data_IF_114835691521
#
_entry.id   IF_114835691521
#
_cell.length_a   1.000
_cell.length_b   1.000
_cell.length_c   1.000
_cell.angle_alpha   90.00
_cell.angle_beta   90.00
_cell.angle_gamma   90.00
#
_symmetry.space_group_name_H-M   'P 1'
#
loop_
_entity.id
_entity.type
_entity.pdbx_description
1 polymer ?
#
# COMPACT_ATOMS: atom_id res chain seq x y z
N UNK A 1 -4.03 12.66 6.74
CA UNK A 1 -4.89 12.42 5.90
C UNK A 1 -4.46 10.63 6.55
N UNK A 2 -5.64 9.51 6.40
CA UNK A 2 -5.78 8.44 6.35
C UNK A 2 -5.42 7.44 4.79
N UNK A 3 -4.45 7.27 4.18
CA UNK A 3 -4.11 6.88 2.80
C UNK A 3 -3.53 5.31 3.27
N UNK A 4 -4.53 4.31 2.33
CA UNK A 4 -4.29 2.84 2.26
C UNK A 4 -3.48 2.81 0.54
N UNK A 5 -2.76 2.01 0.98
CA UNK A 5 -1.91 1.67 -0.22
C UNK A 5 -2.54 0.09 -0.61
N UNK A 6 -2.54 -0.21 -1.83
CA UNK A 6 -3.01 -1.78 -2.17
C UNK A 6 -1.37 -2.10 -3.15
N UNK A 7 -0.82 -3.28 -2.30
CA UNK A 7 0.17 -3.76 -2.57
C UNK A 7 1.67 -3.11 -2.13
N UNK A 8 2.18 -4.35 -1.69
CA UNK A 8 3.47 -4.15 -1.02
C UNK A 8 4.50 -3.99 -2.03
N UNK A 9 4.64 -4.48 -2.76
CA UNK A 9 6.11 -4.45 -3.68
C UNK A 9 6.85 -2.84 -3.75
N UNK A 10 7.59 -3.01 -4.67
CA UNK A 10 8.87 -1.74 -4.79
C UNK A 10 7.74 -0.46 -5.06
N UNK A 11 6.70 -0.38 -5.93
CA UNK A 11 6.26 0.98 -6.22
C UNK A 11 5.28 1.30 -4.23
N UNK A 12 4.67 -0.01 -3.77
CA UNK A 12 4.17 0.09 -2.67
C UNK A 12 5.00 0.50 -1.39
N UNK A 13 6.14 -0.06 -1.17
CA UNK A 13 7.41 0.71 -0.63
C UNK A 13 7.71 2.10 -0.39
N UNK A 14 7.69 2.21 -2.04
CA UNK A 14 8.22 3.84 -2.18
C UNK A 14 7.34 4.83 -1.36
N UNK A 15 5.97 4.66 -1.77
CA UNK A 15 4.96 5.56 -1.60
C UNK A 15 4.33 5.46 -0.14
N UNK A 16 4.60 4.54 0.51
CA UNK A 16 4.81 4.06 2.18
C UNK A 16 5.89 4.96 2.53
N UNK A 17 7.05 5.10 1.87
CA UNK A 17 8.32 5.87 2.29
C UNK A 17 7.97 7.17 2.67
N UNK A 18 7.63 7.31 1.54
CA UNK A 18 7.49 8.96 1.06
C UNK A 18 6.26 9.15 2.18
N UNK A 19 5.47 8.62 2.23
CA UNK A 19 3.91 9.49 2.36
C UNK A 19 3.92 9.06 3.97
N UNK A 20 4.45 8.52 4.33
CA UNK A 20 4.19 8.01 6.18
C UNK A 20 5.08 9.06 7.07
N UNK A 21 5.78 10.21 6.28
CA UNK A 21 6.45 11.74 6.61
C UNK A 21 5.00 12.58 7.34
N UNK A 22 3.78 12.45 6.77
CA UNK A 22 2.93 13.65 6.86
C UNK A 22 1.28 13.02 7.08
N UNK A 23 1.44 11.57 6.67
CA UNK A 23 0.09 11.14 6.87
C UNK A 23 -0.02 9.70 7.32
N UNK A 24 -1.33 9.18 8.29
CA UNK A 24 -0.92 7.86 8.36
C UNK A 24 -1.41 6.53 7.38
N UNK A 25 -0.60 6.25 7.24
CA UNK A 25 -0.70 5.06 6.12
C UNK A 25 -0.60 3.87 6.26
N UNK A 26 -1.95 3.05 5.78
CA UNK A 26 -1.78 1.61 5.63
C UNK A 26 -1.47 1.08 4.52
N UNK A 27 -0.49 -0.31 4.64
CA UNK A 27 -0.41 -0.58 3.53
C UNK A 27 -1.29 -2.46 3.47
N UNK A 28 -1.86 -3.12 2.78
CA UNK A 28 -2.73 -4.05 2.27
C UNK A 28 -1.93 -4.83 1.39
N UNK A 29 -1.82 -6.19 1.57
CA UNK A 29 -1.47 -6.98 0.76
C UNK A 29 -2.03 -8.76 1.25
N UNK A 30 -2.05 -9.32 0.76
CA UNK A 30 -2.61 -10.90 0.93
C UNK A 30 -1.44 -11.31 1.14
N UNK A 31 -0.70 -11.36 0.62
CA UNK A 31 0.69 -12.11 1.06
C UNK A 31 1.49 -11.25 2.27
N UNK A 32 1.80 -11.55 3.60
CA UNK A 32 1.90 -10.72 4.55
C UNK A 32 3.69 -10.85 4.27
N UNK A 33 4.29 -11.85 3.90
CA UNK A 33 5.83 -11.83 3.57
C UNK A 33 6.02 -10.48 3.02
N UNK A 34 5.43 -9.85 2.08
CA UNK A 34 5.88 -9.02 1.34
C UNK A 34 5.50 -7.61 2.41
N UNK A 35 4.84 -7.91 3.73
CA UNK A 35 4.41 -6.53 4.58
C UNK A 35 5.68 -6.48 5.72
N UNK A 36 6.40 -7.21 5.24
CA UNK A 36 7.22 -7.47 6.63
C UNK A 36 8.78 -6.94 6.58
N UNK A 37 8.50 -6.00 6.26
CA UNK A 37 9.97 -4.69 5.98
C UNK A 37 9.22 -3.63 5.77
N UNK A 38 7.96 -3.48 5.85
CA UNK A 38 7.08 -2.18 5.78
C UNK A 38 6.88 -1.68 7.17
N UNK A 39 7.50 -0.63 7.34
CA UNK A 39 7.87 -0.15 9.01
C UNK A 39 6.98 1.18 8.89
N UNK A 40 6.93 2.09 9.45
CA UNK A 40 6.38 3.13 10.14
C UNK A 40 4.47 3.52 9.21
N UNK A 41 4.37 2.16 8.80
CA UNK A 41 2.94 2.35 8.58
C UNK A 41 2.13 1.59 9.39
N UNK A 42 0.99 0.72 8.87
CA UNK A 42 -0.27 -0.01 9.57
C UNK A 42 0.30 -1.14 8.68
N UNK A 43 0.09 -2.51 8.80
CA UNK A 43 -0.29 -3.46 8.09
C UNK A 43 -1.13 -4.66 8.11
N UNK A 44 -2.11 -4.03 6.67
CA UNK A 44 -3.21 -5.22 6.76
C UNK A 44 -3.14 -6.31 5.38
N UNK A 45 -3.52 -7.50 6.44
CA UNK A 45 -3.89 -8.60 5.17
C UNK A 45 -5.08 -9.45 5.30
N UNK A 46 -6.30 -8.64 5.66
CA UNK A 46 -8.01 -8.61 5.63
C UNK A 46 -8.13 -7.39 5.42
N UNK A 47 -9.31 -7.41 4.53
CA UNK A 47 -10.41 -6.48 3.80
C UNK A 47 -10.66 -5.48 4.96
N UNK A 48 -11.40 -6.70 6.11
CA UNK A 48 -11.93 -5.74 7.77
C UNK A 48 -11.07 -4.87 7.74
N UNK A 49 -10.24 -4.84 8.03
CA UNK A 49 -8.91 -3.91 8.52
C UNK A 49 -8.89 -2.62 8.05
N UNK A 50 -9.08 -2.46 6.64
CA UNK A 50 -8.91 -1.46 5.98
C UNK A 50 -10.44 -0.96 6.29
N UNK A 51 -11.58 -1.66 6.06
CA UNK A 51 -13.15 -0.91 6.70
C UNK A 51 -13.02 -0.29 7.97
N UNK A 52 -12.31 -0.55 8.78
CA UNK A 52 -11.90 0.19 10.13
C UNK A 52 -11.11 0.96 9.63
N UNK A 53 -10.56 0.99 9.13
CA UNK A 53 -9.14 2.11 8.87
C UNK A 53 -10.18 3.65 8.11
N UNK A 54 -10.84 3.20 8.01
CA UNK A 54 -11.33 4.09 6.46
C UNK A 54 -10.91 5.19 5.90
N UNK A 55 -9.93 4.50 4.76
CA UNK A 55 -9.27 5.38 4.19
C UNK A 55 -9.41 6.63 3.84
N UNK A 56 -9.25 8.16 3.44
CA UNK A 56 -9.59 8.75 2.59
C UNK A 56 -8.85 8.41 1.30
N UNK A 57 -8.01 8.32 0.66
CA UNK A 57 -7.37 8.32 -0.24
C UNK A 57 -7.24 6.58 -0.59
N UNK A 58 -6.70 6.10 -1.34
CA UNK A 58 -6.52 4.74 -1.69
C UNK A 58 -5.80 4.90 -3.04
N UNK A 59 -4.15 4.40 -2.75
CA UNK A 59 -3.25 3.95 -4.14
C UNK A 59 -3.04 2.61 -4.62
N UNK A 60 -3.42 2.13 -5.42
CA UNK A 60 -3.50 0.96 -6.31
C UNK A 60 -1.89 0.64 -6.75
N UNK A 61 -0.89 0.23 -6.64
CA UNK A 61 0.24 0.54 -6.28
C UNK A 61 0.96 -1.20 -7.13
N UNK A 62 -0.40 -1.76 -7.00
CA UNK A 62 -0.38 -2.87 -8.00
C UNK A 62 -0.96 -3.20 -8.83
N UNK A 63 -1.59 -1.79 -9.48
CA UNK A 63 -2.64 -2.01 -10.51
C UNK A 63 -0.90 -1.14 -11.65
N UNK A 64 -0.78 -0.30 -10.97
CA UNK A 64 0.65 0.78 -11.38
C UNK A 64 1.73 0.03 -11.72
N UNK A 65 1.85 -1.07 -11.60
CA UNK A 65 2.80 -2.22 -11.47
C UNK A 65 2.52 -2.88 -13.37
N UNK A 66 0.89 -3.19 -13.10
CA UNK A 66 0.78 -3.81 -14.09
C UNK A 66 0.60 -2.68 -15.42
N UNK A 67 0.20 -1.99 -15.02
CA UNK A 67 0.06 -0.28 -16.20
C UNK A 67 1.17 -0.42 -17.20
N UNK A 68 2.08 -0.51 -16.23
CA UNK A 68 3.90 -0.17 -16.85
C UNK A 68 4.40 -1.51 -17.39
N UNK A 69 4.09 -2.56 -16.92
CA UNK A 69 4.51 -3.90 -17.67
C UNK A 69 3.97 -3.62 -18.95
N UNK A 70 2.40 -3.68 -19.40
CA UNK A 70 1.92 -3.32 -20.69
C UNK A 70 2.56 -2.46 -21.44
N UNK A 71 2.47 -1.25 -20.92
CA UNK A 71 2.92 -0.54 -21.78
C UNK A 71 4.59 -0.55 -22.40
N UNK A 72 5.15 -2.06 -21.94
CA UNK A 72 6.86 -2.22 -22.24
C UNK A 72 6.77 -3.53 -23.11
N UNK A 73 5.58 -4.02 -23.05
CA UNK A 73 5.60 -5.06 -24.17
C UNK A 73 4.98 -4.24 -25.47
#
# INVERSE_FOLDING_TARGET
MKILILGAGKMGSFFTDVLSFEHEVAVYDVNPQRLRFMYNCYRFTQPDEIKEFQPELVINAATVKYTLDAFNQ
#
